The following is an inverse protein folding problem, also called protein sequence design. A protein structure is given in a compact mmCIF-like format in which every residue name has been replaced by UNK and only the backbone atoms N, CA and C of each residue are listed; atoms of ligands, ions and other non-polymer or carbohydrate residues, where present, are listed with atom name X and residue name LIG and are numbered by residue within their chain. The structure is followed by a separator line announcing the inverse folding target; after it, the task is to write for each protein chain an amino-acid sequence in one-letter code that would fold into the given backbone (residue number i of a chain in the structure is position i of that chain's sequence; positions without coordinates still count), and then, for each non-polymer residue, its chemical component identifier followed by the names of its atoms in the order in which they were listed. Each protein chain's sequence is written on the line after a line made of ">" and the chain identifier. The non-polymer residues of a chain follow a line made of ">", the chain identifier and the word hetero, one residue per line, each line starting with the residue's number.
data_IF_090445480468
#
_entry.id   IF_090445480468
#
_cell.length_a   1.000
_cell.length_b   1.000
_cell.length_c   1.000
_cell.angle_alpha   90.00
_cell.angle_beta   90.00
_cell.angle_gamma   90.00
#
_symmetry.space_group_name_H-M   'P 1'
#
loop_
_entity.id
_entity.type
_entity.pdbx_description
1 polymer ?
#
# COMPACT_ATOMS: atom_id res chain seq x y z
N UNK A 1 48.60 -2.07 -22.16
CA UNK A 1 47.87 -1.46 -22.24
C UNK A 1 47.65 -0.54 -20.66
N UNK A 2 47.96 0.89 -20.90
CA UNK A 2 48.41 1.85 -20.06
C UNK A 2 47.56 1.96 -18.76
N UNK A 3 47.51 2.11 -17.13
CA UNK A 3 46.58 2.28 -16.19
C UNK A 3 46.00 3.75 -16.52
N UNK A 4 46.56 4.44 -17.22
CA UNK A 4 45.86 5.59 -17.24
C UNK A 4 44.77 5.71 -17.75
N UNK A 5 44.55 4.59 -18.97
CA UNK A 5 43.29 4.50 -19.59
C UNK A 5 41.68 3.80 -18.89
N UNK A 6 42.16 2.94 -17.99
CA UNK A 6 41.46 1.99 -17.02
C UNK A 6 40.97 3.17 -15.94
N UNK A 7 41.75 3.61 -15.30
CA UNK A 7 41.44 4.49 -14.04
C UNK A 7 40.16 5.08 -14.08
N UNK A 8 39.97 6.19 -15.18
CA UNK A 8 38.99 6.70 -15.33
C UNK A 8 37.69 5.54 -15.84
N UNK A 9 37.94 4.36 -16.58
CA UNK A 9 36.77 3.51 -16.50
C UNK A 9 36.48 3.05 -15.17
N UNK A 10 37.06 2.83 -14.37
CA UNK A 10 36.69 2.35 -13.16
C UNK A 10 36.02 3.19 -12.24
N UNK A 11 36.81 4.19 -12.03
CA UNK A 11 36.06 5.54 -11.53
C UNK A 11 34.65 5.64 -11.99
N UNK A 12 34.02 5.57 -13.34
CA UNK A 12 32.39 5.80 -14.00
C UNK A 12 31.95 4.33 -13.16
N UNK A 13 32.51 3.77 -13.62
CA UNK A 13 31.80 1.99 -13.30
C UNK A 13 31.69 2.20 -11.35
N UNK A 14 32.46 2.43 -11.30
CA UNK A 14 32.64 2.45 -9.29
C UNK A 14 31.54 3.36 -8.93
N UNK A 15 31.37 4.80 -9.92
CA UNK A 15 30.55 5.92 -9.24
C UNK A 15 29.11 5.70 -9.91
N UNK A 16 28.94 4.28 -11.21
CA UNK A 16 27.18 4.25 -11.57
C UNK A 16 26.90 3.33 -10.79
N UNK A 17 27.74 2.15 -9.76
CA UNK A 17 27.47 1.24 -8.81
C UNK A 17 27.13 1.79 -7.58
N UNK A 18 28.13 2.81 -6.74
CA UNK A 18 27.42 3.56 -6.03
C UNK A 18 26.28 3.96 -5.55
N UNK A 19 25.74 4.79 -6.81
CA UNK A 19 24.60 5.42 -7.42
C UNK A 19 23.70 4.66 -6.84
N UNK A 20 23.74 3.54 -7.72
CA UNK A 20 22.89 2.32 -8.33
C UNK A 20 22.75 1.80 -6.79
N UNK A 21 23.95 1.29 -5.86
CA UNK A 21 23.58 1.02 -4.61
C UNK A 21 23.04 1.73 -3.78
N UNK A 22 22.77 3.26 -3.63
CA UNK A 22 22.50 4.22 -3.05
C UNK A 22 20.40 4.44 -3.12
N UNK A 23 20.49 4.02 -4.74
CA UNK A 23 18.71 3.91 -5.07
C UNK A 23 18.40 3.20 -4.36
N UNK A 24 18.97 1.41 -4.39
CA UNK A 24 18.63 0.00 -3.81
C UNK A 24 18.71 0.09 -2.64
N UNK A 25 19.59 0.39 -1.97
CA UNK A 25 19.35 1.04 -0.03
C UNK A 25 18.16 1.36 0.43
N UNK A 26 18.06 2.94 -0.69
CA UNK A 26 16.41 3.64 0.04
C UNK A 26 15.23 3.14 -0.13
N UNK A 27 15.03 1.76 -1.02
CA UNK A 27 14.13 1.07 -1.51
C UNK A 27 14.13 -0.41 -0.45
N UNK A 28 15.25 -0.89 -0.03
CA UNK A 28 14.99 -1.93 0.54
C UNK A 28 15.12 -1.84 2.23
N UNK A 29 15.88 -0.94 2.71
CA UNK A 29 16.49 -0.23 3.83
C UNK A 29 15.84 1.15 3.88
N UNK A 30 14.31 1.69 4.53
CA UNK A 30 13.59 2.79 4.82
C UNK A 30 14.24 3.53 5.58
N UNK A 31 14.18 4.61 5.90
CA UNK A 31 14.24 5.28 7.10
C UNK A 31 12.65 5.24 7.63
N UNK A 32 13.20 4.07 8.82
CA UNK A 32 11.43 3.65 9.17
C UNK A 32 11.23 4.46 10.43
N UNK A 33 9.88 4.57 10.56
CA UNK A 33 9.34 5.80 11.76
C UNK A 33 9.21 4.87 13.04
N UNK A 34 9.70 5.14 14.40
CA UNK A 34 8.70 4.61 15.08
C UNK A 34 7.22 5.03 15.32
N UNK A 35 6.91 3.82 16.43
CA UNK A 35 5.53 4.48 16.33
C UNK A 35 5.09 6.08 16.85
N UNK A 36 5.22 6.17 17.97
CA UNK A 36 5.57 7.45 18.34
C UNK A 36 5.48 8.76 17.20
N UNK A 37 6.90 8.25 16.75
CA UNK A 37 6.83 9.42 15.57
C UNK A 37 5.86 9.82 14.07
N UNK A 38 5.65 8.67 14.23
CA UNK A 38 4.28 7.96 13.20
C UNK A 38 3.08 9.04 13.50
N UNK A 39 2.88 8.58 15.13
CA UNK A 39 1.47 9.10 15.66
C UNK A 39 1.65 10.58 15.17
N UNK A 40 2.88 11.09 16.07
CA UNK A 40 2.96 12.34 15.95
C UNK A 40 3.24 13.19 14.47
N UNK A 41 3.22 12.48 13.70
CA UNK A 41 3.31 12.94 12.24
C UNK A 41 1.43 13.29 11.70
N UNK A 42 0.76 12.11 12.46
CA UNK A 42 -0.62 11.76 12.20
C UNK A 42 -1.20 12.83 12.99
N UNK A 43 -0.94 13.07 14.04
CA UNK A 43 -1.76 14.13 14.92
C UNK A 43 -1.63 15.85 13.59
N UNK A 44 -0.37 16.00 13.76
CA UNK A 44 -0.37 17.19 12.91
C UNK A 44 -0.68 17.44 11.30
N UNK A 45 -0.99 15.99 10.52
CA UNK A 45 -1.41 15.98 8.92
C UNK A 45 -3.10 15.97 9.49
N UNK A 46 -3.92 15.25 10.68
CA UNK A 46 -5.00 15.22 10.59
C UNK A 46 -5.37 14.85 12.12
N UNK A 47 -5.27 16.59 12.66
CA UNK A 47 -5.84 16.75 13.83
C UNK A 47 -6.97 16.06 14.76
N UNK A 48 -6.90 15.54 15.40
CA UNK A 48 -8.29 14.47 16.42
C UNK A 48 -8.25 13.61 15.83
N UNK A 49 -7.51 12.67 14.37
CA UNK A 49 -7.81 11.74 14.25
C UNK A 49 -7.01 10.31 15.38
N UNK A 50 -5.87 10.84 15.79
CA UNK A 50 -5.22 10.09 16.88
C UNK A 50 -6.28 9.68 18.27
N UNK A 51 -6.93 10.95 18.48
CA UNK A 51 -7.88 10.98 19.49
C UNK A 51 -8.34 10.38 19.31
N UNK A 52 -9.40 10.52 18.26
CA UNK A 52 -10.43 9.35 17.87
C UNK A 52 -10.07 7.63 17.76
N UNK A 53 -8.75 7.49 17.49
CA UNK A 53 -8.21 6.24 17.57
C UNK A 53 -7.81 5.67 18.85
N UNK A 54 -7.54 6.94 20.22
CA UNK A 54 -7.82 5.99 21.62
C UNK A 54 -8.95 5.67 22.05
N UNK A 55 -9.66 5.96 21.41
CA UNK A 55 -11.33 5.84 22.15
C UNK A 55 -11.52 4.77 21.76
N UNK A 56 -10.79 3.64 20.38
CA UNK A 56 -11.85 2.96 19.66
C UNK A 56 -10.72 1.48 20.47
N UNK A 57 -11.59 0.10 20.86
CA UNK A 57 -11.23 -1.14 21.59
C UNK A 57 -10.86 -2.14 20.41
N UNK A 58 -9.19 -1.71 20.64
CA UNK A 58 -8.06 -2.28 19.44
C UNK A 58 -7.85 -3.26 19.87
N UNK A 59 -8.10 -4.86 19.56
CA UNK A 59 -7.16 -5.69 20.29
C UNK A 59 -5.96 -6.23 19.18
N UNK A 60 -4.90 -6.38 19.86
CA UNK A 60 -3.70 -6.43 19.26
C UNK A 60 -2.47 -7.61 19.57
N UNK A 61 -2.29 -7.93 18.43
CA UNK A 61 -1.72 -9.53 18.62
C UNK A 61 -0.58 -10.11 17.23
N UNK A 62 -0.12 -10.32 17.41
CA UNK A 62 1.01 -11.01 16.43
C UNK A 62 0.79 -12.57 15.14
N UNK A 63 0.65 -12.17 13.74
CA UNK A 63 0.27 -13.53 13.06
C UNK A 63 1.74 -13.43 12.75
N UNK A 64 1.94 -14.87 12.84
CA UNK A 64 2.82 -15.88 12.64
C UNK A 64 2.59 -16.09 11.06
N UNK A 65 3.85 -15.47 9.83
CA UNK A 65 3.65 -15.80 8.88
C UNK A 65 4.68 -17.19 8.11
N UNK A 66 4.18 -17.61 7.25
CA UNK A 66 4.90 -18.75 6.17
C UNK A 66 6.02 -18.55 6.04
N UNK A 67 7.15 -17.51 6.15
CA UNK A 67 8.11 -16.51 6.22
C UNK A 67 9.26 -16.51 7.48
N UNK A 68 8.29 -16.82 8.67
CA UNK A 68 9.22 -17.48 9.66
C UNK A 68 9.10 -15.92 10.26
N UNK A 69 8.46 -14.45 9.97
CA UNK A 69 8.62 -13.53 10.66
C UNK A 69 7.29 -13.41 11.61
N UNK A 70 7.37 -12.52 12.43
CA UNK A 70 5.98 -11.96 12.73
C UNK A 70 5.78 -10.60 12.84
N UNK A 71 3.91 -10.23 12.15
CA UNK A 71 3.94 -9.25 11.68
C UNK A 71 2.48 -8.88 12.92
N UNK A 72 3.62 -7.70 13.40
CA UNK A 72 2.14 -6.67 14.60
C UNK A 72 1.08 -6.24 14.14
N UNK A 73 -0.31 -6.58 14.85
CA UNK A 73 -1.49 -6.65 13.76
C UNK A 73 -2.13 -5.75 14.75
N UNK A 74 -3.15 -5.15 14.52
CA UNK A 74 -4.53 -4.35 15.05
C UNK A 74 -5.45 -4.37 14.35
N UNK A 75 -6.37 -5.25 15.42
CA UNK A 75 -8.24 -5.35 14.61
C UNK A 75 -8.96 -4.64 15.30
N UNK A 76 -9.62 -4.17 14.61
CA UNK A 76 -10.69 -3.01 15.23
C UNK A 76 -11.88 -3.64 14.73
N UNK A 77 -12.62 -4.12 15.53
CA UNK A 77 -13.92 -4.39 15.09
C UNK A 77 -15.10 -3.54 14.48
N UNK A 78 -15.96 -3.77 13.69
CA UNK A 78 -17.44 -3.20 13.17
C UNK A 78 -18.58 -2.50 14.47
N UNK A 79 -18.65 -1.59 14.12
CA UNK A 79 -20.39 -1.40 15.36
C UNK A 79 -21.19 -2.19 15.45
N UNK A 80 -21.49 -3.32 14.48
CA UNK A 80 -22.46 -4.04 14.47
C UNK A 80 -21.83 -5.06 14.14
N UNK A 81 -21.85 -6.28 14.78
CA UNK A 81 -21.62 -7.89 14.45
C UNK A 81 -22.37 -7.96 13.01
N UNK A 82 -20.95 -8.59 11.68
CA UNK A 82 -21.14 -8.75 10.84
C UNK A 82 -20.11 -9.96 10.08
N UNK A 83 -19.94 -10.91 8.75
CA UNK A 83 -19.03 -10.78 8.04
C UNK A 83 -18.18 -10.14 7.43
N UNK A 84 -17.94 -8.83 7.26
CA UNK A 84 -17.27 -7.83 6.16
C UNK A 84 -16.33 -7.36 6.97
N UNK A 85 -15.08 -7.75 6.56
CA UNK A 85 -13.73 -7.60 6.86
C UNK A 85 -12.54 -6.78 5.94
N UNK A 86 -12.00 -5.82 5.92
CA UNK A 86 -10.86 -5.37 5.02
C UNK A 86 -9.48 -5.38 5.98
N UNK A 87 -8.44 -5.90 5.06
CA UNK A 87 -7.45 -5.71 6.19
C UNK A 87 -6.52 -4.66 5.14
N UNK A 88 -5.52 -3.52 5.84
CA UNK A 88 -5.19 -2.24 5.28
C UNK A 88 -3.69 -2.32 5.51
N UNK A 89 -3.13 -2.30 4.30
CA UNK A 89 -1.29 -2.43 4.20
C UNK A 89 -1.33 -0.76 4.25
N UNK A 90 -0.51 -0.49 4.92
CA UNK A 90 0.27 1.16 5.33
C UNK A 90 1.35 1.55 4.15
N UNK A 91 1.66 2.70 3.73
CA UNK A 91 2.74 3.07 2.87
C UNK A 91 3.81 2.95 3.60
N UNK A 92 5.06 2.66 2.66
CA UNK A 92 6.26 2.69 3.11
C UNK A 92 6.93 3.92 3.95
N UNK A 93 8.17 3.15 4.51
CA UNK A 93 8.50 4.27 6.19
C UNK A 93 7.53 4.41 6.64
N UNK A 94 6.15 3.85 7.01
CA UNK A 94 5.53 4.25 7.87
C UNK A 94 4.97 3.27 8.64
N UNK A 95 3.96 3.17 9.64
CA UNK A 95 3.48 2.29 10.78
C UNK A 95 1.89 2.30 10.33
N UNK A 96 0.85 1.33 11.33
CA UNK A 96 -0.28 1.14 11.49
C UNK A 96 -1.18 2.78 11.41
N UNK A 97 -0.29 3.52 11.69
CA UNK A 97 -0.80 4.50 12.23
C UNK A 97 -1.31 5.52 10.93
N UNK A 98 -0.77 5.53 9.97
CA UNK A 98 -1.14 5.59 8.56
C UNK A 98 -2.12 4.69 7.83
N UNK A 99 -2.83 4.00 8.29
CA UNK A 99 -3.60 3.27 8.30
C UNK A 99 -5.70 3.71 8.81
N UNK A 100 -5.18 4.16 9.93
CA UNK A 100 -5.94 4.60 10.58
C UNK A 100 -6.88 5.41 9.78
N UNK A 101 -6.69 6.29 9.14
CA UNK A 101 -7.86 7.37 8.56
C UNK A 101 -8.36 6.61 8.01
N UNK A 102 -7.99 5.41 6.96
CA UNK A 102 -9.02 4.45 6.26
C UNK A 102 -9.89 3.52 7.11
N UNK A 103 -9.25 2.99 8.13
CA UNK A 103 -9.84 2.38 9.19
C UNK A 103 -11.16 2.63 9.79
N UNK A 104 -10.94 4.32 9.69
CA UNK A 104 -12.43 5.14 10.61
C UNK A 104 -13.43 4.63 9.38
N UNK A 105 -12.79 5.46 7.92
CA UNK A 105 -13.59 5.33 6.82
C UNK A 105 -14.52 3.97 6.58
N UNK A 106 -13.37 2.82 6.55
CA UNK A 106 -13.81 1.41 6.13
C UNK A 106 -14.85 0.74 7.59
N UNK A 107 -14.60 1.33 8.41
CA UNK A 107 -15.42 0.98 9.83
C UNK A 107 -16.75 1.93 9.95
N UNK A 108 -17.11 3.25 9.96
CA UNK A 108 -17.84 3.71 9.34
C UNK A 108 -19.33 3.04 8.40
N UNK A 109 -18.49 2.06 7.47
CA UNK A 109 -19.31 1.17 6.04
C UNK A 109 -19.67 0.23 6.78
N UNK A 110 -19.13 -0.53 8.05
CA UNK A 110 -19.39 -1.22 8.60
C UNK A 110 -18.65 -2.73 8.29
N UNK A 111 -17.54 -2.36 8.27
CA UNK A 111 -16.27 -3.16 8.42
C UNK A 111 -15.67 -3.49 9.28
N UNK A 112 -14.97 -5.16 9.92
CA UNK A 112 -13.92 -5.37 10.62
C UNK A 112 -13.01 -4.71 10.12
N UNK A 113 -11.84 -4.63 10.91
CA UNK A 113 -10.98 -3.86 9.91
C UNK A 113 -9.23 -4.14 10.43
N UNK A 114 -8.45 -4.90 9.75
CA UNK A 114 -7.23 -5.51 10.49
C UNK A 114 -5.99 -4.19 9.73
N UNK A 115 -5.60 -3.83 10.39
CA UNK A 115 -4.08 -3.17 10.42
C UNK A 115 -3.06 -4.03 10.66
N UNK A 116 -2.19 -3.79 10.22
CA UNK A 116 -1.00 -4.42 10.59
C UNK A 116 0.53 -3.45 10.33
N UNK A 117 1.42 -3.80 10.68
CA UNK A 117 2.58 -2.96 10.62
C UNK A 117 3.53 -3.73 10.12
N UNK A 118 3.56 -3.58 7.68
CA UNK A 118 4.28 -4.16 7.21
C UNK A 118 5.61 -4.43 7.85
N UNK A 119 5.83 -6.03 7.39
CA UNK A 119 7.41 -6.24 7.27
C UNK A 119 8.48 -4.90 7.24
N UNK A 120 9.39 -5.53 8.65
CA UNK A 120 10.58 -4.47 8.61
C UNK A 120 9.92 -2.87 8.88
N UNK A 121 8.83 -3.00 9.28
CA UNK A 121 7.85 -1.31 9.80
C UNK A 121 7.63 -1.20 11.36
N UNK A 122 7.37 -0.51 11.81
CA UNK A 122 7.10 -0.37 13.39
C UNK A 122 7.38 -1.48 14.08
N UNK A 123 6.27 -2.32 14.94
CA UNK A 123 6.95 -3.38 15.81
C UNK A 123 7.27 -4.86 14.87
N UNK A 124 6.64 -4.92 13.38
CA UNK A 124 6.42 -5.86 12.66
C UNK A 124 8.46 -6.45 12.30
N UNK A 125 8.64 -8.26 12.41
CA UNK A 125 9.86 -8.24 12.23
C UNK A 125 9.75 -8.26 10.72
N UNK A 126 11.54 -8.51 10.45
CA UNK A 126 11.58 -8.29 9.13
C UNK A 126 13.51 -7.88 8.96
N UNK A 127 13.85 -7.77 7.93
CA UNK A 127 15.10 -7.15 8.07
C UNK A 127 15.23 -6.49 6.81
N UNK A 128 14.40 -6.43 5.44
CA UNK A 128 14.30 -5.41 4.97
C UNK A 128 12.78 -5.46 4.32
N UNK A 129 12.47 -4.04 3.04
CA UNK A 129 11.68 -3.88 2.51
C UNK A 129 11.62 -4.45 1.23
N UNK A 130 10.57 -5.13 0.31
CA UNK A 130 10.57 -5.06 -1.47
C UNK A 130 9.88 -4.68 -2.20
N UNK A 131 9.29 -3.49 -1.29
CA UNK A 131 8.66 -2.75 -2.47
C UNK A 131 6.90 -3.46 -2.72
N UNK A 132 6.66 -4.28 -1.89
CA UNK A 132 5.22 -5.18 -2.13
C UNK A 132 5.60 -6.37 -2.63
N UNK A 133 6.67 -7.16 -2.64
CA UNK A 133 6.95 -8.28 -3.45
C UNK A 133 6.95 -9.62 -2.20
N UNK A 134 7.75 -9.34 -1.36
CA UNK A 134 7.47 -9.95 -0.02
C UNK A 134 6.37 -9.62 0.98
N UNK A 135 5.85 -8.16 0.94
CA UNK A 135 5.24 -7.99 1.36
C UNK A 135 3.32 -8.91 1.00
N UNK A 136 3.32 -9.13 -0.58
CA UNK A 136 1.84 -9.27 -0.66
C UNK A 136 2.09 -11.01 0.34
N UNK A 137 2.66 -11.65 0.66
CA UNK A 137 2.60 -12.83 0.92
C UNK A 137 2.56 -12.73 3.11
N UNK A 138 3.05 -11.81 3.16
CA UNK A 138 2.36 -11.16 4.56
C UNK A 138 1.02 -10.74 4.36
N UNK A 139 0.22 -9.97 3.51
CA UNK A 139 -0.63 -10.19 3.64
C UNK A 139 -1.82 -10.48 3.22
N UNK A 140 -1.08 -11.89 2.51
CA UNK A 140 -1.89 -13.59 2.42
C UNK A 140 -2.31 -14.12 3.81
N UNK A 141 -0.69 -13.75 4.56
CA UNK A 141 -1.04 -14.73 6.00
C UNK A 141 -2.10 -14.19 6.93
N UNK A 142 -2.05 -12.15 6.85
CA UNK A 142 -2.90 -11.38 7.59
C UNK A 142 -4.23 -12.01 7.00
N UNK A 143 -4.29 -12.05 5.86
CA UNK A 143 -5.52 -12.67 5.32
C UNK A 143 -6.16 -13.97 5.94
N UNK A 144 -5.05 -14.73 6.01
CA UNK A 144 -5.25 -16.38 6.10
C UNK A 144 -5.64 -16.45 7.58
N UNK A 145 -5.18 -15.44 8.55
CA UNK A 145 -5.55 -15.25 10.09
C UNK A 145 -6.97 -14.92 10.27
N UNK A 146 -7.22 -13.97 8.90
CA UNK A 146 -9.06 -13.86 9.42
C UNK A 146 -9.74 -15.12 9.13
N UNK A 147 -9.69 -15.76 8.12
CA UNK A 147 -10.05 -17.03 7.76
C UNK A 147 -10.38 -18.00 8.79
N UNK A 148 -8.95 -17.87 9.06
CA UNK A 148 -8.80 -19.60 10.29
C UNK A 148 -9.67 -18.62 11.66
N UNK A 149 -9.72 -17.75 11.89
CA UNK A 149 -10.14 -17.03 13.26
C UNK A 149 -12.03 -16.38 13.36
N UNK A 150 -12.34 -16.28 11.95
CA UNK A 150 -13.54 -15.97 11.83
C UNK A 150 -14.37 -16.87 10.59
N UNK A 151 -13.73 -17.99 9.90
CA UNK A 151 -14.38 -18.78 9.45
C UNK A 151 -14.53 -18.65 8.04
N UNK A 152 -14.53 -19.57 6.95
CA UNK A 152 -14.80 -18.97 5.49
C UNK A 152 -15.85 -18.18 5.02
N UNK A 153 -16.87 -17.91 6.03
CA UNK A 153 -18.24 -17.01 5.12
C UNK A 153 -17.99 -15.28 5.24
N UNK A 154 -16.81 -15.00 5.37
CA UNK A 154 -15.96 -13.90 5.71
C UNK A 154 -16.03 -13.06 4.29
N UNK A 155 -16.40 -11.67 3.99
CA UNK A 155 -16.25 -11.15 3.25
C UNK A 155 -15.49 -10.14 3.25
N UNK A 156 -14.20 -10.72 2.42
CA UNK A 156 -12.90 -9.76 2.88
C UNK A 156 -12.78 -9.34 1.84
N UNK A 157 -11.97 -7.55 1.48
CA UNK A 157 -11.51 -6.87 0.32
C UNK A 157 -10.12 -6.51 1.27
N UNK A 158 -9.19 -6.01 0.74
CA UNK A 158 -7.52 -5.78 0.58
C UNK A 158 -7.83 -3.59 0.82
N UNK A 159 -7.02 -3.16 1.45
CA UNK A 159 -7.19 -1.63 1.17
C UNK A 159 -5.65 -1.53 1.40
N UNK A 160 -4.82 -0.71 0.25
CA UNK A 160 -3.46 -0.19 0.65
C UNK A 160 -3.03 1.20 0.11
N UNK A 161 -2.13 1.98 0.97
CA UNK A 161 -1.34 3.03 0.11
C UNK A 161 -0.28 3.23 -0.40
N UNK A 162 -0.17 3.65 -1.04
CA UNK A 162 1.41 3.74 -1.71
C UNK A 162 2.17 2.34 -1.84
N UNK A 163 2.91 1.81 -1.30
CA UNK A 163 3.52 0.72 -1.29
C UNK A 163 2.49 -0.19 -0.81
N UNK A 164 1.51 -0.11 0.14
CA UNK A 164 0.58 -0.90 0.36
C UNK A 164 -0.60 -1.09 -0.54
N UNK A 165 -0.74 -0.29 -1.57
CA UNK A 165 -1.62 -0.35 -2.45
C UNK A 165 -1.16 -1.31 -3.60
N UNK A 166 0.43 -1.12 -3.71
CA UNK A 166 1.28 -1.94 -4.56
C UNK A 166 0.89 -3.54 -4.54
N UNK A 167 1.14 -3.98 -2.42
CA UNK A 167 1.02 -5.05 -2.01
C UNK A 167 -0.30 -5.52 -2.06
N UNK A 168 -1.15 -4.51 -2.18
CA UNK A 168 -2.41 -5.06 -1.84
C UNK A 168 -3.00 -6.13 -3.72
N UNK A 169 -2.57 -5.24 -4.53
CA UNK A 169 -2.66 -5.42 -5.89
C UNK A 169 -1.67 -7.04 -6.01
N UNK A 170 -0.31 -6.82 -5.95
CA UNK A 170 -0.04 -8.30 -6.14
C UNK A 170 -0.49 -9.26 -5.47
N UNK A 171 -0.75 -9.19 -3.86
CA UNK A 171 -1.35 -10.38 -3.32
C UNK A 171 -2.86 -11.14 -4.24
N UNK A 172 -3.75 -10.33 -4.52
CA UNK A 172 -4.80 -10.83 -5.19
C UNK A 172 -4.84 -11.78 -6.56
N UNK A 173 -3.51 -11.71 -7.01
CA UNK A 173 -2.87 -12.47 -8.56
C UNK A 173 -3.18 -13.89 -7.84
N UNK A 174 -2.70 -14.16 -6.56
CA UNK A 174 -2.61 -15.99 -6.38
C UNK A 174 -3.78 -15.89 -5.26
N UNK A 175 -4.39 -14.91 -4.14
CA UNK A 175 -5.18 -15.41 -3.43
C UNK A 175 -6.78 -15.19 -4.36
N UNK A 176 -8.17 -16.00 -3.96
CA UNK A 176 -8.75 -16.04 -4.34
C UNK A 176 -10.09 -15.81 -3.40
N UNK A 177 -9.59 -15.62 -2.19
CA UNK A 177 -10.54 -15.21 -1.24
C UNK A 177 -11.27 -14.13 -1.20
N UNK A 178 -10.01 -13.01 -1.97
CA UNK A 178 -10.16 -11.07 -1.64
C UNK A 178 -11.39 -11.23 -2.40
N UNK A 179 -12.14 -10.64 -2.14
CA UNK A 179 -13.62 -9.90 -3.01
C UNK A 179 -13.50 -8.67 -3.50
N UNK A 180 -12.56 -7.36 -3.00
CA UNK A 180 -12.07 -6.64 -3.87
C UNK A 180 -11.02 -6.05 -3.63
N UNK A 181 -10.14 -4.77 -4.25
CA UNK A 181 -9.43 -4.60 -3.94
C UNK A 181 -9.41 -2.53 -3.57
N UNK A 182 -8.91 -2.04 -2.91
CA UNK A 182 -8.94 -0.63 -2.95
C UNK A 182 -7.32 -0.20 -2.96
N UNK A 183 -6.54 0.68 -3.87
CA UNK A 183 -5.65 1.27 -4.37
C UNK A 183 -5.51 2.67 -4.30
N UNK A 184 -4.51 3.30 -3.10
CA UNK A 184 -4.91 4.63 -3.11
C UNK A 184 -3.08 5.34 -3.00
N UNK A 185 -2.89 6.27 -4.30
CA UNK A 185 -1.71 6.63 -4.97
C UNK A 185 -0.58 5.27 -4.94
N UNK A 186 -0.98 4.24 -5.68
CA UNK A 186 -0.26 3.33 -5.51
C UNK A 186 0.69 3.25 -6.96
N UNK A 187 1.93 3.16 -7.10
CA UNK A 187 2.79 2.93 -7.89
C UNK A 187 2.20 1.52 -9.37
N UNK A 188 2.30 1.96 -10.36
CA UNK A 188 1.93 1.06 -11.85
C UNK A 188 3.17 0.04 -11.94
N UNK A 189 4.09 0.43 -11.82
CA UNK A 189 5.60 -0.11 -11.82
C UNK A 189 6.34 0.12 -11.98
N UNK A 190 7.29 -0.70 -10.42
CA UNK A 190 8.44 0.28 -10.08
C UNK A 190 9.78 1.21 -10.32
N UNK A 191 10.12 0.65 -11.87
CA UNK A 191 10.67 1.09 -12.77
C UNK A 191 10.55 1.86 -13.44
N UNK A 192 8.83 2.16 -13.62
CA UNK A 192 8.57 3.53 -14.33
C UNK A 192 8.18 5.17 -13.18
N UNK A 193 8.35 4.59 -12.08
CA UNK A 193 8.57 5.38 -11.23
C UNK A 193 9.67 6.11 -10.54
N UNK A 194 10.96 4.60 -10.45
CA UNK A 194 12.55 5.23 -10.81
C UNK A 194 12.58 6.07 -12.02
N UNK A 195 12.58 5.79 -13.30
CA UNK A 195 12.52 6.66 -13.95
C UNK A 195 12.06 7.93 -14.02
N UNK A 196 10.58 7.95 -13.71
CA UNK A 196 10.20 9.53 -13.29
C UNK A 196 10.95 10.35 -12.00
N UNK A 197 11.35 9.52 -11.28
CA UNK A 197 12.23 10.10 -9.83
C UNK A 197 13.28 10.64 -10.39
N UNK A 198 14.08 10.30 -11.38
CA UNK A 198 15.20 10.26 -12.50
C UNK A 198 15.23 11.59 -12.67
N UNK A 199 14.38 11.39 -13.65
CA UNK A 199 14.11 12.73 -14.99
C UNK A 199 13.58 13.80 -14.00
N UNK A 200 12.96 13.99 -12.41
CA UNK A 200 12.55 14.85 -11.89
C UNK A 200 13.51 16.04 -10.93
N UNK A 201 15.11 14.82 -10.92
CA UNK A 201 16.26 15.18 -10.53
C UNK A 201 17.31 15.33 -11.38
N UNK A 202 16.49 15.75 -12.43
CA UNK A 202 17.67 15.64 -14.05
C UNK A 202 18.78 14.89 -13.94
N UNK A 203 18.56 13.66 -12.92
CA UNK A 203 19.54 12.55 -13.15
C UNK A 203 19.30 11.61 -14.78
N UNK A 204 20.32 10.86 -15.02
CA UNK A 204 20.59 10.39 -15.97
C UNK A 204 19.69 8.80 -15.77
N UNK A 205 19.14 8.41 -16.39
CA UNK A 205 18.09 7.13 -15.78
C UNK A 205 18.86 5.72 -15.90
N UNK A 206 19.60 6.07 -17.30
CA UNK A 206 20.86 4.51 -17.13
C UNK A 206 22.35 5.05 -17.54
N UNK A 207 22.99 4.04 -16.69
CA UNK A 207 23.13 2.98 -16.17
C UNK A 207 22.47 2.93 -14.94
N UNK A 208 22.17 3.96 -14.00
CA UNK A 208 22.04 4.13 -12.57
C UNK A 208 20.57 3.20 -12.01
N UNK A 209 19.52 3.29 -12.77
CA UNK A 209 18.34 2.40 -12.96
C UNK A 209 18.83 0.75 -13.05
N UNK A 210 19.56 0.37 -13.61
CA UNK A 210 19.76 -0.79 -14.17
C UNK A 210 20.80 -1.54 -12.68
N UNK A 211 21.74 -0.52 -12.46
CA UNK A 211 22.88 -0.50 -11.60
C UNK A 211 22.07 -0.86 -10.10
N UNK A 212 21.25 -0.03 -10.02
CA UNK A 212 19.94 0.01 -8.83
C UNK A 212 19.16 -1.65 -8.82
N UNK A 213 18.60 -1.67 -10.03
CA UNK A 213 17.90 -3.29 -9.98
C UNK A 213 19.01 -4.38 -9.49
N UNK A 214 20.22 -4.21 -9.99
CA UNK A 214 21.40 -5.65 -9.70
C UNK A 214 21.29 -5.48 -8.28
N UNK A 215 21.71 -3.86 -7.86
CA UNK A 215 22.31 -3.76 -6.44
C UNK A 215 20.93 -4.69 -5.26
N UNK A 216 19.89 -4.33 -5.50
CA UNK A 216 18.35 -4.72 -5.35
C UNK A 216 18.02 -6.27 -5.20
N UNK A 217 18.64 -6.48 -6.33
CA UNK A 217 18.09 -8.05 -6.68
C UNK A 217 19.40 -9.05 -5.55
N UNK A 218 20.70 -8.30 -5.79
CA UNK A 218 21.52 -8.59 -4.84
C UNK A 218 21.46 -8.58 -3.14
N UNK A 219 20.50 -8.12 -3.00
CA UNK A 219 20.31 -7.91 -1.46
C UNK A 219 19.02 -8.88 -1.13
N UNK A 220 17.51 -8.58 -2.11
CA UNK A 220 16.61 -8.55 -2.16
C UNK A 220 16.10 -10.62 -2.48
N UNK A 221 16.76 -10.39 -3.55
CA UNK A 221 16.90 -11.49 -4.71
C UNK A 221 15.39 -11.20 -5.53
N UNK A 222 15.13 -10.09 -5.39
CA UNK A 222 13.60 -10.02 -6.46
C UNK A 222 14.41 -8.38 -7.52
N UNK A 223 13.85 -9.15 -8.52
CA UNK A 223 13.99 -7.60 -9.93
C UNK A 223 13.18 -6.92 -9.61
N UNK A 224 12.88 -5.42 -10.27
CA UNK A 224 12.05 -4.25 -10.67
C UNK A 224 10.93 -4.71 -11.23
N UNK A 225 11.24 -5.53 -12.56
CA UNK A 225 10.25 -6.04 -12.87
C UNK A 225 9.69 -6.89 -12.46
N UNK A 226 9.36 -7.23 -11.14
CA UNK A 226 8.56 -8.31 -11.29
C UNK A 226 7.70 -6.78 -9.88
N UNK A 227 7.95 -6.21 -9.63
CA UNK A 227 7.41 -4.83 -9.25
C UNK A 227 6.33 -4.59 -9.87
N UNK A 228 5.50 -4.45 -10.68
CA UNK A 228 4.56 -4.42 -11.47
C UNK A 228 3.14 -4.41 -11.33
N UNK A 229 2.53 -4.00 -10.28
CA UNK A 229 0.74 -4.04 -10.24
C UNK A 229 -0.01 -3.97 -11.11
N UNK A 230 0.72 -3.15 -12.62
CA UNK A 230 -0.15 -3.29 -13.66
C UNK A 230 -0.54 -4.15 -14.27
N UNK A 231 0.89 -5.25 -14.37
CA UNK A 231 0.82 -6.51 -15.21
C UNK A 231 0.11 -7.36 -14.32
N UNK A 232 -0.38 -7.29 -12.48
CA UNK A 232 -1.35 -7.76 -11.94
C UNK A 232 -2.98 -7.44 -12.57
N UNK A 233 -2.69 -6.16 -12.64
CA UNK A 233 -4.39 -5.17 -12.77
C UNK A 233 -4.92 -5.74 -14.36
N UNK A 234 -3.74 -6.58 -15.15
CA UNK A 234 -4.64 -7.06 -16.60
C UNK A 234 -5.14 -8.31 -16.26
N UNK A 235 -4.43 -8.93 -15.06
CA UNK A 235 -5.13 -9.94 -15.44
C UNK A 235 -6.17 -9.96 -13.69
N UNK A 236 -6.63 -9.06 -13.09
CA UNK A 236 -8.04 -9.05 -12.10
C UNK A 236 -9.07 -9.62 -12.28
N UNK A 237 -9.29 -10.15 -10.89
CA UNK A 237 -10.65 -11.40 -11.69
C UNK A 237 -11.21 -10.43 -10.07
N UNK A 238 -10.94 -9.76 -9.62
CA UNK A 238 -12.30 -8.81 -8.56
C UNK A 238 -12.05 -7.38 -8.61
N UNK A 239 -13.33 -6.78 -8.40
CA UNK A 239 -13.71 -5.73 -8.56
C UNK A 239 -12.18 -4.82 -8.00
N UNK A 240 -11.76 -3.23 -8.49
CA UNK A 240 -11.01 -2.67 -8.45
C UNK A 240 -10.65 -1.01 -8.15
N UNK A 241 -10.92 -0.49 -6.97
CA UNK A 241 -10.81 1.27 -6.89
C UNK A 241 -9.94 1.84 -7.09
N UNK A 242 -9.40 2.89 -8.00
CA UNK A 242 -8.36 3.39 -7.76
C UNK A 242 -8.10 4.82 -7.11
N UNK A 243 -7.47 5.32 -6.23
CA UNK A 243 -7.65 6.77 -5.71
C UNK A 243 -6.49 7.11 -6.02
N UNK A 244 -6.27 8.42 -6.17
CA UNK A 244 -4.92 9.18 -6.39
C UNK A 244 -5.34 10.76 -6.30
N UNK A 245 -4.09 11.28 -5.54
CA UNK A 245 -4.05 12.88 -5.63
C UNK A 245 -3.90 13.41 -6.98
N UNK A 246 -4.33 14.78 -7.04
CA UNK A 246 -4.30 15.02 -8.51
C UNK A 246 -3.06 15.75 -8.78
N UNK A 247 -2.10 16.52 -7.82
CA UNK A 247 -1.02 17.15 -8.19
C UNK A 247 0.34 15.98 -7.21
N UNK A 248 -0.12 14.89 -6.87
CA UNK A 248 1.12 14.04 -6.67
C UNK A 248 2.18 14.50 -7.10
N UNK A 249 3.27 14.68 -6.49
CA UNK A 249 4.46 14.55 -7.45
C UNK A 249 5.54 13.49 -7.04
N UNK A 250 5.11 13.12 -5.99
CA UNK A 250 5.85 11.50 -5.84
C UNK A 250 5.63 10.50 -6.61
N UNK A 251 4.43 10.28 -6.78
CA UNK A 251 4.00 8.93 -7.90
C UNK A 251 2.79 9.84 -8.54
N UNK A 252 3.28 10.02 -9.37
CA UNK A 252 2.18 10.64 -10.31
C UNK A 252 0.92 9.61 -10.43
N UNK A 253 -0.43 10.98 -10.53
CA UNK A 253 -1.71 9.81 -10.86
C UNK A 253 -1.56 9.23 -11.89
N UNK A 254 -1.11 9.46 -13.00
CA UNK A 254 -1.20 8.91 -14.52
C UNK A 254 -0.81 7.55 -13.76
N UNK A 255 -0.27 6.79 -12.89
CA UNK A 255 0.14 5.24 -12.59
C UNK A 255 -1.25 4.71 -11.94
N UNK A 256 -1.68 5.10 -11.35
CA UNK A 256 -3.88 5.01 -11.44
C UNK A 256 -4.23 5.21 -12.15
N UNK A 257 -4.38 6.41 -13.22
CA UNK A 257 -4.91 5.74 -14.76
C UNK A 257 -4.51 5.09 -15.48
N UNK A 258 -3.17 4.60 -15.47
CA UNK A 258 -3.25 3.32 -16.29
C UNK A 258 -3.33 2.19 -15.71
N UNK A 259 -3.61 2.10 -14.46
CA UNK A 259 -3.72 0.56 -13.70
C UNK A 259 -5.30 0.90 -13.92
N UNK A 260 -6.36 1.16 -14.05
CA UNK A 260 -7.82 1.88 -14.28
C UNK A 260 -8.02 1.33 -15.85
N UNK A 261 -7.23 1.59 -16.72
CA UNK A 261 -7.60 1.75 -17.85
C UNK A 261 -7.09 0.02 -18.70
N UNK A 262 -6.23 -0.15 -18.09
CA UNK A 262 -6.24 -1.77 -17.95
C UNK A 262 -6.53 -2.81 -17.78
N UNK A 263 -7.85 -2.70 -16.03
CA UNK A 263 -8.69 -3.33 -15.46
C UNK A 263 -9.81 -3.50 -15.93
N UNK A 264 -9.85 -5.18 -16.27
CA UNK A 264 -10.86 -5.92 -17.27
C UNK A 264 -12.11 -6.10 -16.08
N UNK A 265 -11.93 -5.63 -15.03
CA UNK A 265 -13.22 -6.10 -13.75
C UNK A 265 -14.16 -4.71 -13.42
N UNK A 266 -14.90 -4.95 -13.02
CA UNK A 266 -15.53 -3.28 -12.09
C UNK A 266 -14.79 -2.38 -11.95
N UNK A 267 -15.03 -1.92 -11.91
CA UNK A 267 -13.62 -0.99 -11.92
C UNK A 267 -14.22 0.67 -11.23
N UNK A 268 -13.46 1.44 -10.50
CA UNK A 268 -13.87 3.03 -9.85
C UNK A 268 -12.37 3.63 -9.90
N UNK A 269 -12.25 5.03 -10.58
CA UNK A 269 -11.46 5.71 -10.52
C UNK A 269 -11.52 7.03 -9.64
N UNK A 270 -10.97 7.35 -8.56
CA UNK A 270 -10.96 8.70 -8.09
C UNK A 270 -9.28 9.78 -8.30
N UNK A 271 -9.72 10.85 -8.93
CA UNK A 271 -8.91 12.00 -9.00
C UNK A 271 -9.49 12.35 -8.04
N UNK A 272 -8.70 13.23 -7.03
CA UNK A 272 -8.79 14.11 -5.36
C UNK A 272 -8.18 14.83 -6.08
N UNK A 273 -9.10 16.30 -5.69
CA UNK A 273 -8.27 17.22 -6.39
C UNK A 273 -7.63 18.27 -4.81
N UNK A 274 -6.66 19.35 -5.63
CA UNK A 274 -5.86 19.78 -4.50
C UNK A 274 -5.19 19.05 -3.48
N UNK A 275 -4.74 17.86 -3.60
CA UNK A 275 -3.80 17.24 -2.94
C UNK A 275 -2.31 17.73 -3.95
N UNK A 276 -1.27 18.08 -3.21
CA UNK A 276 -0.34 18.20 -3.89
C UNK A 276 0.68 17.50 -3.26
N UNK A 277 0.64 17.10 -2.07
CA UNK A 277 1.51 15.74 -1.71
C UNK A 277 0.93 14.23 -1.62
N UNK A 278 2.36 13.45 -1.69
CA UNK A 278 1.93 12.15 -1.37
C UNK A 278 1.18 11.83 -0.61
N UNK A 279 0.32 10.90 -0.39
CA UNK A 279 -0.87 10.28 0.83
C UNK A 279 -1.49 11.64 1.52
N UNK A 280 -1.55 12.64 1.02
CA UNK A 280 -2.68 13.76 1.33
C UNK A 280 -4.12 13.86 1.02
N UNK A 281 -4.20 13.01 -0.26
CA UNK A 281 -5.45 13.29 -0.83
C UNK A 281 -6.87 12.31 -0.01
N UNK A 282 -6.61 11.42 0.83
CA UNK A 282 -7.44 10.99 1.50
C UNK A 282 -7.65 12.28 3.11
N UNK A 283 -7.11 12.90 3.63
CA UNK A 283 -7.22 13.57 4.33
C UNK A 283 -7.90 15.23 3.88
N UNK A 284 -7.56 15.46 2.36
CA UNK A 284 -7.54 17.08 2.04
C UNK A 284 -9.56 16.63 1.56
N UNK A 285 -9.96 15.60 1.56
CA UNK A 285 -10.71 14.94 0.50
C UNK A 285 -11.70 14.07 1.17
N UNK A 286 -11.85 14.47 2.25
CA UNK A 286 -11.98 12.95 3.18
C UNK A 286 -13.32 12.56 3.04
N UNK A 287 -14.55 13.90 2.73
CA UNK A 287 -15.99 13.86 2.63
C UNK A 287 -16.08 12.62 1.10
N UNK A 288 -15.12 13.25 0.00
CA UNK A 288 -15.56 12.72 -1.17
C UNK A 288 -14.68 11.32 -1.10
N UNK A 289 -13.80 11.04 -0.02
CA UNK A 289 -13.27 9.24 -0.44
C UNK A 289 -14.57 8.96 0.30
N UNK A 290 -15.31 9.46 1.49
CA UNK A 290 -16.46 8.26 2.02
C UNK A 290 -17.47 8.18 1.10
N UNK A 291 -17.62 8.98 0.22
CA UNK A 291 -18.78 9.17 -1.00
C UNK A 291 -18.84 8.20 -2.00
N UNK A 292 -17.08 7.95 -2.57
CA UNK A 292 -16.34 7.58 -3.68
C UNK A 292 -16.39 5.76 -3.46
N UNK A 293 -15.50 5.86 -1.94
CA UNK A 293 -16.01 4.15 -1.28
C UNK A 293 -17.32 3.61 -1.32
N UNK A 294 -18.14 4.27 -0.43
CA UNK A 294 -19.55 4.21 -0.69
C UNK A 294 -20.12 3.38 -1.97
N UNK A 295 -19.98 4.62 -2.53
CA UNK A 295 -20.69 4.10 -3.75
C UNK A 295 -20.38 3.01 -4.91
N UNK A 296 -18.93 2.83 -4.56
CA UNK A 296 -17.93 1.58 -5.05
C UNK A 296 -18.83 0.73 -4.43
N UNK A 297 -18.48 0.62 -2.73
CA UNK A 297 -18.79 -0.81 -2.33
C UNK A 297 -20.36 -1.30 -2.68
N UNK A 298 -21.12 0.02 -2.78
CA UNK A 298 -22.83 -0.48 -3.11
C UNK A 298 -22.61 -1.06 -4.73
N UNK A 299 -21.80 -0.61 -5.46
CA UNK A 299 -22.06 -1.26 -6.62
C UNK A 299 -21.86 -2.08 -6.93
N UNK A 300 -20.52 -3.05 -6.33
CA UNK A 300 -20.15 -4.09 -5.72
C UNK A 300 -20.91 -4.76 -5.26
N UNK A 301 -21.77 -4.65 -4.51
CA UNK A 301 -22.92 -5.74 -3.55
C UNK A 301 -22.12 -5.72 -2.36
N UNK A 302 -21.10 -5.41 -2.18
CA UNK A 302 -20.47 -5.52 -0.60
C UNK A 302 -21.01 -4.90 0.63
N UNK A 303 -21.70 -3.94 0.27
CA UNK A 303 -22.60 -3.30 1.63
C UNK A 303 -24.14 -2.96 0.64
N UNK A 304 -24.90 -2.58 1.67
CA UNK A 304 -26.45 -2.43 0.85
C UNK A 304 -26.49 -0.87 1.49
N UNK A 305 -27.72 -0.46 0.82
CA UNK A 305 -28.19 0.94 1.06
C UNK A 305 -29.51 0.64 2.31
N UNK A 306 -28.69 0.94 3.70
CA UNK A 306 -29.54 1.03 4.25
C UNK A 306 -30.59 1.89 4.62
N UNK A 307 -32.02 2.14 3.81
CA UNK A 307 -32.84 2.83 4.51
C UNK A 307 -32.68 2.57 5.82
N UNK A 308 -32.70 3.93 6.47
CA UNK A 308 -33.00 4.51 7.45
C UNK A 308 -34.11 3.45 7.83
N UNK A 309 -34.34 2.75 8.94
CA UNK A 309 -35.64 1.68 9.86
C UNK A 309 -36.73 2.49 10.16
N UNK A 310 -37.88 2.58 8.99
CA UNK A 310 -39.29 3.15 9.25
C UNK A 310 -39.79 2.76 10.52
N UNK A 311 -39.93 3.91 11.41
CA UNK A 311 -41.07 3.39 12.28
C UNK A 311 -41.61 2.67 12.21
N UNK A 312 -41.83 1.43 12.80
CA UNK A 312 -43.59 0.87 12.64
C UNK A 312 -43.56 1.22 13.82
N UNK A 313 -45.05 2.21 14.09
CA UNK A 313 -45.78 2.53 14.99
C UNK A 313 -45.77 1.28 15.80
#
# INVERSE_FOLDING_TARGET
>A
MEWYVWLPIILVVCFILVMGYVTAKSLFDPKRLTLDASRAKENVRSPGLMDIYDTWDIETFWIDTHQSIRLKAYFLPAEVDNNRYVVIAHGYSYTHHGAVKYAQMMRELGFHVLMYDERYHGESEGDMCTMGYLEQHDLYDAISYLYERFGPDIILGTYGESMGAATAILEHQFDNRVRFVISDCGFADLKMLLTYLYRLRHLPKYPFIWAADLCFYWKTKVRFHALSPIKAVKHAKVPMLFMHGESDRFIPKDHSIKMHEVCPTTKGLLIAPNAADHTEASRKNSELYRVVLKDFLLKIQMITNNKEGGKHD
#
